data_IF_630491154294
#
_entry.id   IF_630491154294
#
_cell.length_a   1.000
_cell.length_b   1.000
_cell.length_c   1.000
_cell.angle_alpha   90.00
_cell.angle_beta   90.00
_cell.angle_gamma   90.00
#
_symmetry.space_group_name_H-M   'P 1'
#
loop_
_entity.id
_entity.type
_entity.pdbx_description
1 polymer ?
#
# COMPACT_ATOMS: atom_id res chain seq x y z
N UNK A 1 -21.62 -15.49 -11.46
CA UNK A 1 -22.69 -15.17 -11.71
C UNK A 1 -23.66 -16.78 -10.76
N UNK A 2 -23.95 -15.33 -10.07
CA UNK A 2 -25.13 -16.25 -8.95
C UNK A 2 -26.12 -16.79 -8.94
N UNK A 3 -26.86 -18.09 -8.27
CA UNK A 3 -28.24 -18.49 -8.39
C UNK A 3 -29.28 -17.83 -9.01
N UNK A 4 -29.10 -17.15 -8.10
CA UNK A 4 -30.14 -15.68 -8.32
C UNK A 4 -30.35 -14.76 -9.62
N UNK A 5 -28.91 -14.42 -9.75
CA UNK A 5 -28.99 -13.45 -11.60
C UNK A 5 -29.20 -14.47 -12.53
N UNK A 6 -28.70 -15.81 -12.27
CA UNK A 6 -29.30 -17.18 -13.27
C UNK A 6 -30.96 -16.83 -13.16
N UNK A 7 -31.42 -17.45 -12.37
CA UNK A 7 -33.11 -17.17 -12.13
C UNK A 7 -33.60 -16.04 -13.29
N UNK A 8 -32.96 -14.93 -12.54
CA UNK A 8 -33.28 -13.20 -12.73
C UNK A 8 -33.21 -13.54 -14.39
N UNK A 9 -32.28 -13.65 -14.91
CA UNK A 9 -31.62 -13.22 -16.51
C UNK A 9 -32.51 -14.25 -17.61
N UNK A 10 -33.36 -15.87 -16.88
CA UNK A 10 -33.81 -16.59 -17.46
C UNK A 10 -35.16 -16.16 -17.62
N UNK A 11 -36.00 -15.72 -18.61
CA UNK A 11 -37.25 -15.79 -18.63
C UNK A 11 -38.09 -16.44 -17.86
N UNK A 12 -37.72 -17.80 -18.30
CA UNK A 12 -38.95 -19.33 -18.54
C UNK A 12 -38.44 -19.32 -16.46
N UNK A 13 -37.05 -19.31 -16.09
CA UNK A 13 -37.43 -19.12 -14.56
C UNK A 13 -37.98 -18.47 -14.12
N UNK A 14 -37.58 -17.17 -14.62
CA UNK A 14 -38.58 -16.61 -13.43
C UNK A 14 -39.90 -16.04 -13.72
N UNK A 15 -40.54 -16.21 -15.07
CA UNK A 15 -41.90 -16.89 -15.07
C UNK A 15 -42.36 -18.03 -13.82
N UNK A 16 -41.37 -18.77 -13.65
CA UNK A 16 -41.92 -19.94 -12.72
C UNK A 16 -41.47 -19.08 -11.44
N UNK A 17 -40.95 -18.86 -11.16
CA UNK A 17 -40.46 -17.91 -9.62
C UNK A 17 -41.41 -17.02 -9.10
N UNK A 18 -42.24 -16.06 -10.53
CA UNK A 18 -43.26 -15.07 -10.16
C UNK A 18 -44.72 -15.55 -10.14
N UNK A 19 -44.51 -16.99 -10.35
CA UNK A 19 -46.29 -17.47 -10.84
C UNK A 19 -47.25 -17.27 -9.81
N UNK A 20 -46.31 -17.66 -8.43
CA UNK A 20 -47.10 -17.78 -6.98
C UNK A 20 -47.17 -16.66 -6.47
N UNK A 21 -46.58 -15.52 -6.38
CA UNK A 21 -46.47 -14.66 -5.96
C UNK A 21 -47.65 -13.45 -6.58
N UNK A 22 -48.14 -12.72 -5.00
CA UNK A 22 -49.08 -11.97 -5.26
C UNK A 22 -48.47 -10.18 -6.47
N UNK A 23 -49.51 -9.97 -7.22
CA UNK A 23 -49.37 -8.66 -7.70
C UNK A 23 -48.66 -7.42 -7.73
N UNK A 24 -48.90 -7.36 -6.43
CA UNK A 24 -48.66 -6.61 -5.86
C UNK A 24 -46.98 -6.11 -5.26
N UNK A 25 -46.74 -7.57 -4.99
CA UNK A 25 -45.10 -7.75 -4.78
C UNK A 25 -43.99 -7.90 -5.83
N UNK A 26 -44.63 -8.28 -6.82
CA UNK A 26 -44.08 -8.27 -8.33
C UNK A 26 -44.13 -6.53 -8.76
N UNK A 27 -45.22 -5.30 -8.76
CA UNK A 27 -45.01 -4.45 -9.06
C UNK A 27 -43.79 -3.77 -7.76
N UNK A 28 -43.82 -4.02 -6.68
CA UNK A 28 -42.92 -3.89 -5.15
C UNK A 28 -41.36 -3.80 -5.86
N UNK A 29 -41.30 -5.25 -6.27
CA UNK A 29 -40.03 -5.54 -6.86
C UNK A 29 -39.62 -5.26 -8.02
N UNK A 30 -40.13 -4.80 -9.13
CA UNK A 30 -40.00 -4.14 -9.72
C UNK A 30 -39.39 -2.81 -9.90
N UNK A 31 -40.39 -1.75 -9.28
CA UNK A 31 -39.90 -0.55 -8.63
C UNK A 31 -38.62 -0.65 -7.83
N UNK A 32 -38.36 -1.35 -7.05
CA UNK A 32 -36.75 -1.72 -6.26
C UNK A 32 -36.14 -1.80 -7.47
N UNK A 33 -36.04 -2.97 -8.77
CA UNK A 33 -35.51 -3.55 -9.71
C UNK A 33 -34.99 -1.68 -10.30
N UNK A 34 -36.30 -0.93 -10.87
CA UNK A 34 -35.86 0.40 -11.73
C UNK A 34 -35.13 1.56 -10.85
N UNK A 35 -35.06 1.35 -9.66
CA UNK A 35 -34.37 2.47 -8.47
C UNK A 35 -33.31 1.80 -8.46
N UNK A 36 -32.52 0.51 -8.65
CA UNK A 36 -31.13 0.62 -8.58
C UNK A 36 -30.67 0.62 -10.03
N UNK A 37 -31.79 -0.13 -11.11
CA UNK A 37 -31.12 0.22 -12.23
C UNK A 37 -30.56 1.83 -12.61
N UNK A 38 -31.50 2.76 -12.46
CA UNK A 38 -31.48 4.24 -12.00
C UNK A 38 -30.21 4.52 -11.88
N UNK A 39 -29.87 3.92 -10.43
CA UNK A 39 -28.64 4.60 -9.55
C UNK A 39 -27.43 3.98 -10.49
N UNK A 40 -27.76 3.07 -10.94
CA UNK A 40 -26.30 2.02 -11.63
C UNK A 40 -25.78 2.57 -13.18
N UNK A 41 -27.31 3.14 -13.97
CA UNK A 41 -27.02 3.98 -14.48
C UNK A 41 -26.12 5.12 -14.59
N UNK A 42 -26.55 5.84 -13.54
CA UNK A 42 -25.59 7.04 -13.76
C UNK A 42 -24.74 7.13 -12.77
N UNK A 43 -24.08 5.85 -12.08
CA UNK A 43 -23.04 5.71 -11.61
C UNK A 43 -21.75 5.33 -12.78
N UNK A 44 -22.56 5.02 -14.00
CA UNK A 44 -22.26 4.21 -15.86
C UNK A 44 -21.65 5.59 -16.17
N UNK A 45 -22.77 6.39 -16.37
CA UNK A 45 -22.81 7.58 -16.87
C UNK A 45 -21.48 8.73 -16.60
N UNK A 46 -21.51 8.93 -15.05
CA UNK A 46 -20.55 9.41 -14.90
C UNK A 46 -18.91 9.03 -14.53
N UNK A 47 -18.93 7.86 -14.53
CA UNK A 47 -17.39 6.98 -14.91
C UNK A 47 -17.44 7.46 -16.48
N UNK A 48 -18.05 7.05 -17.22
CA UNK A 48 -17.63 7.51 -18.66
C UNK A 48 -17.41 8.80 -18.63
N UNK A 49 -18.25 10.14 -18.09
CA UNK A 49 -17.92 11.12 -18.33
C UNK A 49 -16.86 11.48 -17.90
N UNK A 50 -16.51 11.05 -16.51
CA UNK A 50 -15.01 10.83 -15.81
C UNK A 50 -13.81 10.68 -16.98
N UNK A 51 -14.48 9.41 -17.45
CA UNK A 51 -12.96 8.41 -18.27
C UNK A 51 -13.53 9.38 -19.84
N UNK A 52 -14.22 9.99 -20.04
CA UNK A 52 -14.43 10.89 -21.11
C UNK A 52 -13.41 12.63 -20.80
N UNK A 53 -13.80 13.34 -19.73
CA UNK A 53 -12.80 14.43 -19.78
C UNK A 53 -11.40 14.27 -19.36
N UNK A 54 -10.81 12.96 -18.67
CA UNK A 54 -9.57 12.49 -18.38
C UNK A 54 -8.76 12.09 -19.97
N UNK A 55 -9.04 11.82 -20.86
CA UNK A 55 -9.08 11.45 -22.52
C UNK A 55 -8.88 12.64 -23.07
N UNK A 56 -9.81 13.36 -23.04
CA UNK A 56 -9.97 14.77 -23.83
C UNK A 56 -8.44 15.85 -22.89
N UNK A 57 -8.44 15.89 -21.79
CA UNK A 57 -7.51 16.41 -21.22
C UNK A 57 -6.02 15.85 -21.81
N UNK A 58 -6.17 14.43 -21.76
CA UNK A 58 -4.46 13.70 -22.01
C UNK A 58 -4.50 14.02 -23.69
N UNK A 59 -5.69 14.16 -24.78
CA UNK A 59 -5.69 14.64 -25.70
C UNK A 59 -5.21 16.10 -25.80
N UNK A 60 -5.62 16.86 -25.35
CA UNK A 60 -5.42 18.52 -25.35
C UNK A 60 -3.90 18.30 -24.80
N UNK A 61 -3.32 17.64 -24.15
CA UNK A 61 -1.61 17.79 -23.52
C UNK A 61 -1.12 17.13 -24.58
N UNK A 62 -1.35 15.85 -25.30
CA UNK A 62 -0.57 15.49 -26.25
C UNK A 62 -0.43 16.38 -26.89
N UNK A 63 -1.37 17.50 -27.77
CA UNK A 63 -1.19 18.52 -28.90
C UNK A 63 0.00 19.23 -28.32
N UNK A 64 -0.36 19.73 -26.90
CA UNK A 64 0.99 20.93 -26.25
C UNK A 64 2.30 20.21 -26.10
N UNK A 65 2.53 18.42 -26.07
CA UNK A 65 3.53 18.22 -26.48
C UNK A 65 4.04 18.11 -28.15
N UNK A 66 3.04 17.95 -28.66
CA UNK A 66 3.69 17.93 -29.77
C UNK A 66 3.93 19.04 -30.25
N UNK A 67 3.16 20.61 -29.86
CA UNK A 67 3.70 21.25 -30.35
C UNK A 67 4.75 21.96 -29.80
N UNK A 68 5.13 22.00 -28.86
CA UNK A 68 6.63 21.74 -28.13
C UNK A 68 7.83 21.32 -28.54
N UNK A 69 7.74 20.15 -29.18
CA UNK A 69 8.31 18.68 -30.12
C UNK A 69 8.47 17.82 -29.01
N UNK A 70 7.97 17.94 -27.97
CA UNK A 70 8.73 16.76 -27.19
C UNK A 70 7.84 15.75 -26.91
N UNK A 71 8.67 14.46 -26.95
CA UNK A 71 7.59 13.08 -27.11
C UNK A 71 7.63 13.00 -25.73
N UNK A 72 5.92 12.37 -25.14
CA UNK A 72 5.54 11.62 -23.98
C UNK A 72 6.51 10.65 -23.53
N UNK A 73 7.62 10.01 -24.00
CA UNK A 73 8.47 9.22 -23.32
C UNK A 73 9.87 9.64 -22.75
N UNK A 74 10.05 10.86 -23.53
CA UNK A 74 10.88 11.62 -22.60
C UNK A 74 10.92 12.45 -21.42
N UNK A 75 9.71 12.60 -21.02
CA UNK A 75 9.04 13.28 -20.09
C UNK A 75 9.06 12.17 -18.88
N UNK A 76 8.68 10.62 -19.75
CA UNK A 76 8.76 9.65 -18.61
C UNK A 76 10.33 9.18 -18.25
N UNK A 77 11.43 9.23 -19.07
CA UNK A 77 12.85 9.27 -18.91
C UNK A 77 13.25 10.24 -18.42
N UNK A 78 12.86 11.97 -18.33
CA UNK A 78 13.41 12.61 -17.37
C UNK A 78 12.70 12.36 -15.70
N UNK A 79 11.42 12.34 -15.30
CA UNK A 79 11.15 11.88 -14.00
C UNK A 79 11.81 10.78 -13.95
N UNK A 80 12.23 9.32 -14.02
CA UNK A 80 12.75 8.74 -13.73
C UNK A 80 13.88 8.77 -13.35
N UNK A 81 14.95 9.47 -14.09
CA UNK A 81 16.27 10.63 -14.01
C UNK A 81 16.23 11.03 -12.64
N UNK A 82 15.16 12.43 -12.41
CA UNK A 82 15.36 12.85 -11.68
C UNK A 82 14.68 11.66 -9.76
N UNK A 83 14.11 10.64 -10.21
CA UNK A 83 13.99 9.88 -9.33
C UNK A 83 15.34 9.10 -8.39
N UNK A 84 16.23 9.15 -9.48
CA UNK A 84 17.39 7.78 -9.52
C UNK A 84 17.89 9.29 -9.18
N UNK A 85 18.24 10.24 -9.11
CA UNK A 85 19.06 11.58 -8.24
C UNK A 85 18.85 11.53 -7.09
N UNK A 86 17.59 11.43 -7.04
CA UNK A 86 16.49 11.88 -5.55
C UNK A 86 17.16 10.77 -4.51
N UNK A 87 17.12 9.37 -4.92
CA UNK A 87 17.62 8.13 -4.23
C UNK A 87 19.15 8.08 -4.22
N UNK A 88 20.40 8.67 -5.16
CA UNK A 88 21.95 9.00 -5.21
C UNK A 88 21.88 10.11 -3.74
N UNK A 89 21.42 10.62 -3.14
CA UNK A 89 21.48 11.64 -2.23
C UNK A 89 21.67 11.48 -0.92
N UNK A 90 20.37 10.27 -0.73
CA UNK A 90 20.13 9.37 0.53
C UNK A 90 21.25 8.14 0.98
N UNK A 91 22.04 7.60 0.10
CA UNK A 91 22.66 6.55 0.05
C UNK A 91 23.96 7.10 0.58
N UNK A 92 24.64 8.64 0.86
CA UNK A 92 26.15 8.50 1.20
C UNK A 92 25.68 8.75 3.07
N UNK A 93 25.33 8.04 3.77
CA UNK A 93 25.69 7.76 4.81
C UNK A 93 26.77 7.32 4.93
N UNK A 94 27.81 7.28 5.23
CA UNK A 94 29.07 6.62 5.61
C UNK A 94 28.87 5.36 6.75
N UNK A 95 29.08 4.34 6.09
CA UNK A 95 29.12 3.01 7.24
C UNK A 95 30.06 3.47 8.08
N UNK A 96 30.32 3.94 9.45
CA UNK A 96 30.77 4.08 10.55
C UNK A 96 31.19 2.28 10.67
N UNK A 97 32.40 1.98 10.99
CA UNK A 97 33.33 0.93 11.53
C UNK A 97 32.74 0.68 13.03
N UNK A 98 32.20 -0.42 13.17
CA UNK A 98 32.01 -0.75 14.25
C UNK A 98 32.88 -0.45 15.69
N UNK A 99 32.67 0.16 16.52
CA UNK A 99 33.66 0.94 17.75
C UNK A 99 33.98 -0.72 18.63
N UNK A 100 35.04 -0.53 18.66
CA UNK A 100 35.84 -2.22 19.42
C UNK A 100 35.05 -2.10 20.86
N UNK A 101 34.67 -3.56 21.34
CA UNK A 101 34.60 -3.50 22.53
C UNK A 101 35.32 -2.96 23.29
N UNK A 102 34.94 -3.07 24.41
CA UNK A 102 35.63 -1.98 25.53
C UNK A 102 35.66 -2.88 26.91
N UNK A 103 34.55 -3.93 27.33
CA UNK A 103 34.69 -4.74 28.03
C UNK A 103 33.95 -6.03 28.02
N UNK A 104 34.24 -7.55 28.40
CA UNK A 104 34.20 -8.79 28.45
C UNK A 104 33.94 -9.58 29.20
N UNK A 105 32.64 -10.00 29.21
CA UNK A 105 31.92 -10.67 30.96
C UNK A 105 31.26 -11.87 30.42
N UNK A 106 30.97 -13.20 31.53
CA UNK A 106 30.47 -14.11 31.22
C UNK A 106 28.65 -13.68 31.29
N UNK A 107 27.94 -13.75 30.28
CA UNK A 107 26.41 -14.12 30.73
C UNK A 107 26.02 -15.82 30.47
N UNK A 108 25.49 -16.30 31.38
CA UNK A 108 24.79 -17.32 31.22
C UNK A 108 25.75 -18.75 30.81
N UNK A 109 27.18 -18.52 30.85
CA UNK A 109 28.19 -19.29 29.73
C UNK A 109 28.34 -18.79 28.89
N UNK A 110 28.00 -17.88 28.26
CA UNK A 110 28.81 -17.38 27.52
C UNK A 110 29.50 -15.99 27.33
N UNK A 111 30.45 -15.55 26.80
CA UNK A 111 31.37 -14.79 26.11
C UNK A 111 30.28 -13.63 25.71
N UNK A 112 30.23 -12.10 26.19
CA UNK A 112 29.37 -11.44 26.14
C UNK A 112 30.55 -10.52 25.86
N UNK A 113 30.24 -9.42 25.05
CA UNK A 113 31.09 -7.95 25.21
C UNK A 113 30.58 -6.77 25.12
N UNK A 114 30.82 -5.53 25.55
CA UNK A 114 30.09 -4.05 26.24
C UNK A 114 31.50 -3.18 25.02
N UNK A 115 30.55 -2.49 24.55
CA UNK A 115 31.61 -1.14 23.92
C UNK A 115 31.36 0.18 24.68
N UNK A 116 30.83 -0.15 26.50
CA UNK A 116 30.16 0.76 27.47
C UNK A 116 29.55 1.89 26.54
N UNK A 117 29.08 1.72 25.37
CA UNK A 117 28.16 2.64 24.74
C UNK A 117 26.64 2.15 25.39
N UNK A 118 25.83 3.09 25.37
CA UNK A 118 24.31 2.55 25.89
C UNK A 118 23.76 1.95 27.13
N UNK A 119 23.02 1.07 27.56
CA UNK A 119 22.91 0.63 28.79
C UNK A 119 23.46 -0.77 29.03
N UNK A 120 23.97 -0.47 30.39
CA UNK A 120 25.22 -1.09 30.58
C UNK A 120 23.95 -2.65 30.63
N UNK A 121 25.03 -4.04 30.76
CA UNK A 121 24.34 -5.48 30.33
C UNK A 121 24.08 -5.50 31.73
N UNK A 122 22.88 -6.49 32.10
CA UNK A 122 22.54 -6.99 33.35
C UNK A 122 23.50 -7.76 34.41
N UNK A 123 24.34 -8.80 33.44
CA UNK A 123 25.25 -9.65 34.15
C UNK A 123 26.55 -8.73 34.36
N UNK A 124 26.96 -7.78 33.91
CA UNK A 124 27.91 -6.52 34.11
C UNK A 124 27.12 -5.38 35.09
N UNK A 125 26.50 -5.48 35.00
CA UNK A 125 25.74 -4.55 36.18
C UNK A 125 25.64 -5.52 37.55
N UNK A 126 25.09 -6.28 37.61
CA UNK A 126 25.14 -7.28 38.77
C UNK A 126 26.63 -7.85 39.77
N UNK A 127 27.98 -7.90 38.40
CA UNK A 127 28.89 -8.14 39.07
C UNK A 127 29.92 -6.92 39.67
N UNK A 128 29.39 -5.42 39.21
CA UNK A 128 29.48 -4.35 39.59
C UNK A 128 28.84 -4.09 40.83
N UNK A 129 27.97 -4.13 40.65
CA UNK A 129 26.37 -4.37 41.96
C UNK A 129 27.60 -5.00 43.37
N UNK A 130 27.90 -6.66 42.91
CA UNK A 130 28.92 -7.35 43.71
C UNK A 130 29.83 -6.81 44.60
N UNK A 131 30.48 -5.26 44.38
CA UNK A 131 31.32 -4.80 44.43
C UNK A 131 33.03 -4.75 43.72
N UNK A 132 32.63 -5.31 42.29
CA UNK A 132 33.87 -5.57 41.68
C UNK A 132 33.93 -4.34 40.89
N UNK A 133 35.00 -3.85 40.43
CA UNK A 133 35.42 -2.66 39.38
C UNK A 133 34.79 -3.03 38.43
N UNK A 134 34.51 -1.76 37.11
CA UNK A 134 33.89 -1.77 35.87
C UNK A 134 35.26 -2.44 35.39
N UNK A 135 36.72 -1.92 35.29
CA UNK A 135 37.95 -2.25 35.20
C UNK A 135 38.38 -3.47 35.21
N UNK A 136 37.95 -4.14 36.02
CA UNK A 136 38.20 -6.10 36.03
C UNK A 136 37.73 -6.84 34.63
N UNK A 137 37.09 -6.34 34.33
CA UNK A 137 36.21 -6.85 32.70
C UNK A 137 36.43 -5.84 31.60
N UNK A 138 37.80 -5.07 31.64
CA UNK A 138 38.20 -3.94 30.55
C UNK A 138 39.03 -5.48 29.52
N UNK A 139 38.69 -5.71 28.00
CA UNK A 139 39.66 -6.37 27.24
C UNK A 139 40.92 -5.77 27.26
#
# INVERSE_FOLDING_TARGET
MTVFFKTLLNIRSLRVALRDMPLDQVCEAKEKFDLVFAELQEAAEQERAAQEEHNQKLAEFSKLLAEAGIDPNELVDARQAAWTEGKAKVKTTSKREPRPAKYGFMQDGIEATWTGQGRMPKALAEQVKAGKALEDFLL
#
